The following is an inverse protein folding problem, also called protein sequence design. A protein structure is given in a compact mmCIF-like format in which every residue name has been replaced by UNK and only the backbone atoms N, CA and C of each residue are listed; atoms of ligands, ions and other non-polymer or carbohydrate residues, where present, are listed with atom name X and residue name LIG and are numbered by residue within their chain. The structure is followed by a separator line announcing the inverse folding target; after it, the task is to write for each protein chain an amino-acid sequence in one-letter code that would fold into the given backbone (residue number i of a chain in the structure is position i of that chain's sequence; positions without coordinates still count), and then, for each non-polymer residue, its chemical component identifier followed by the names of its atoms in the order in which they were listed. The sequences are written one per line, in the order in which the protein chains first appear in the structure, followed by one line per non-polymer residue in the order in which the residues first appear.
data_IF_263758458502
#
_entry.id   IF_263758458502
#
_cell.length_a   1.000
_cell.length_b   1.000
_cell.length_c   1.000
_cell.angle_alpha   90.00
_cell.angle_beta   90.00
_cell.angle_gamma   90.00
#
_symmetry.space_group_name_H-M   'P 1'
#
loop_
_entity.id
_entity.type
_entity.pdbx_description
1 polymer ?
#
# COMPACT_ATOMS: atom_id res chain seq x y z
N UNK A 1 23.31 -3.12 -15.68
CA UNK A 1 23.45 -2.45 -14.78
C UNK A 1 22.09 -2.11 -13.96
N UNK A 2 21.71 -2.55 -12.75
CA UNK A 2 20.38 -2.05 -12.06
C UNK A 2 20.55 -0.60 -11.99
N UNK A 3 19.52 0.58 -12.29
CA UNK A 3 19.27 1.76 -12.24
C UNK A 3 19.75 2.70 -11.26
N UNK A 4 20.14 1.70 -9.83
CA UNK A 4 20.42 2.39 -8.72
C UNK A 4 18.30 2.69 -7.85
N UNK A 5 17.88 2.72 -8.92
CA UNK A 5 16.38 3.07 -8.12
C UNK A 5 15.92 1.60 -7.10
N UNK A 6 15.99 2.29 -5.74
CA UNK A 6 15.36 1.41 -4.62
C UNK A 6 13.91 1.19 -5.13
N UNK A 7 13.15 0.03 -5.28
CA UNK A 7 11.64 0.14 -5.98
C UNK A 7 11.25 -0.96 -4.40
N UNK A 8 9.78 -0.64 -3.95
CA UNK A 8 9.45 -2.07 -3.32
C UNK A 8 9.42 -3.22 -3.63
N UNK A 9 9.48 -4.90 -3.45
CA UNK A 9 9.48 -5.38 -3.69
C UNK A 9 7.65 -5.92 -4.29
N UNK A 10 7.42 -7.19 -4.76
CA UNK A 10 5.62 -7.53 -4.77
C UNK A 10 5.83 -8.60 -3.04
N UNK A 11 6.63 -8.64 -2.51
CA UNK A 11 6.44 -8.90 -0.96
C UNK A 11 5.88 -8.07 -0.19
N UNK A 12 5.88 -6.49 -0.23
CA UNK A 12 5.29 -5.27 0.21
C UNK A 12 3.75 -5.32 0.33
N UNK A 13 3.54 -6.16 -1.31
CA UNK A 13 1.90 -5.73 -1.31
C UNK A 13 1.22 -7.27 -1.05
N UNK A 14 1.72 -8.44 -0.84
CA UNK A 14 1.73 -9.60 -0.53
C UNK A 14 0.54 -9.73 1.01
N UNK A 15 -1.27 -10.12 0.53
CA UNK A 15 -1.53 -10.37 1.70
C UNK A 15 -1.27 -11.90 2.58
N UNK A 16 -1.39 -11.36 3.73
CA UNK A 16 -0.93 -12.57 4.72
C UNK A 16 -1.92 -13.35 5.12
N UNK A 17 -1.95 -14.63 5.63
CA UNK A 17 -3.00 -15.38 5.74
C UNK A 17 -3.89 -15.23 6.98
N UNK A 18 -5.14 -15.05 6.52
CA UNK A 18 -6.50 -14.20 8.10
C UNK A 18 -6.01 -12.69 7.34
N UNK A 19 -5.58 -12.04 6.39
CA UNK A 19 -6.13 -10.96 6.21
C UNK A 19 -7.07 -10.39 5.10
N UNK A 20 -7.95 -9.86 5.94
CA UNK A 20 -9.25 -9.07 4.97
C UNK A 20 -8.59 -8.35 3.79
N UNK A 21 -7.61 -7.82 3.50
CA UNK A 21 -7.07 -6.59 2.66
C UNK A 21 -5.58 -6.35 3.00
N UNK A 22 -5.17 -5.64 1.58
CA UNK A 22 -3.98 -5.10 2.00
C UNK A 22 -4.14 -3.89 2.54
N UNK A 23 -3.31 -3.40 3.97
CA UNK A 23 -3.81 -2.84 4.71
C UNK A 23 -2.58 -1.30 4.06
N UNK A 24 -3.37 0.13 4.20
CA UNK A 24 -3.20 1.60 3.41
C UNK A 24 -3.35 2.32 3.96
N UNK A 25 -3.07 3.38 3.54
CA UNK A 25 -3.16 5.06 4.38
C UNK A 25 -4.04 5.36 3.22
N UNK A 26 -4.94 6.31 3.28
CA UNK A 26 -5.31 7.48 2.31
C UNK A 26 -4.27 8.66 2.16
N UNK A 27 -3.86 8.99 1.48
CA UNK A 27 -2.89 10.12 1.37
C UNK A 27 -3.40 11.53 1.24
N UNK A 28 -4.90 11.69 0.92
CA UNK A 28 -5.92 12.51 1.45
C UNK A 28 -5.98 12.90 2.42
N UNK A 29 -6.56 11.89 3.41
CA UNK A 29 -6.57 12.17 5.02
C UNK A 29 -5.57 11.54 5.92
N UNK A 30 -4.29 11.86 5.67
CA UNK A 30 -2.79 11.54 6.48
C UNK A 30 -1.85 12.81 5.97
N UNK A 31 -1.08 12.68 6.74
CA UNK A 31 0.45 13.23 6.22
C UNK A 31 1.39 12.07 6.19
N UNK A 32 2.36 12.60 5.27
CA UNK A 32 3.39 12.04 4.66
C UNK A 32 4.33 11.20 6.49
N UNK A 33 4.30 12.60 7.44
CA UNK A 33 5.19 12.53 8.32
C UNK A 33 3.99 11.37 9.19
N UNK A 34 2.48 11.46 9.33
CA UNK A 34 2.18 10.63 10.28
C UNK A 34 1.83 9.20 9.89
N UNK A 35 2.01 8.92 8.48
CA UNK A 35 1.86 7.32 7.81
C UNK A 35 3.26 7.07 8.33
N UNK A 36 4.35 7.82 8.16
CA UNK A 36 5.80 6.94 8.21
C UNK A 36 6.31 6.84 9.93
N UNK A 37 5.76 8.05 10.54
CA UNK A 37 6.11 8.09 12.11
C UNK A 37 5.99 6.64 12.94
N UNK A 38 5.43 5.80 12.85
CA UNK A 38 4.76 4.21 13.19
C UNK A 38 6.46 3.72 13.11
N UNK A 39 6.75 3.73 14.67
CA UNK A 39 8.27 2.54 14.53
C UNK A 39 8.81 1.56 13.82
N UNK A 40 8.08 0.92 13.37
CA UNK A 40 7.55 -0.06 12.74
C UNK A 40 8.37 -0.03 11.38
N UNK A 41 7.42 1.06 10.64
CA UNK A 41 7.87 1.44 9.24
C UNK A 41 8.30 3.01 8.74
N UNK A 42 9.89 2.27 8.63
CA UNK A 42 11.15 2.94 8.18
C UNK A 42 11.07 3.34 6.31
N UNK A 43 10.56 2.74 5.44
CA UNK A 43 9.95 2.80 4.75
C UNK A 43 8.86 2.75 3.78
N UNK A 44 8.44 3.94 3.55
CA UNK A 44 6.51 4.03 2.89
C UNK A 44 6.83 3.65 1.27
N UNK A 45 5.73 3.55 0.46
CA UNK A 45 5.20 3.55 -0.72
C UNK A 45 4.30 4.40 -1.39
N UNK A 46 4.39 5.18 -2.23
CA UNK A 46 3.72 5.64 -2.68
C UNK A 46 2.74 5.06 -3.56
N UNK A 47 1.62 4.59 -3.95
CA UNK A 47 0.62 3.96 -4.81
C UNK A 47 -0.58 4.29 -5.12
N UNK A 48 -0.61 4.60 -6.48
CA UNK A 48 -2.16 5.50 -6.59
C UNK A 48 -2.93 4.63 -7.35
N UNK A 49 -4.28 5.02 -6.35
CA UNK A 49 -5.37 4.61 -6.06
C UNK A 49 -5.61 4.16 -7.40
N UNK A 50 -5.70 4.65 -8.63
CA UNK A 50 -6.03 4.24 -10.38
C UNK A 50 -5.90 3.21 -10.32
N UNK A 51 -4.26 1.89 -9.63
CA UNK A 51 -4.08 0.87 -10.18
C UNK A 51 -4.48 0.20 -9.44
N UNK A 52 -4.88 -0.17 -8.49
CA UNK A 52 -5.88 -1.39 -7.93
C UNK A 52 -7.45 -1.30 -8.61
N UNK A 53 -7.81 0.19 -8.13
CA UNK A 53 -9.32 0.51 -9.11
C UNK A 53 -9.54 -0.10 -10.74
N UNK A 54 -8.50 0.07 -11.24
CA UNK A 54 -8.73 -0.37 -12.67
C UNK A 54 -7.72 -2.06 -12.96
N UNK A 55 -7.91 -2.35 -11.85
CA UNK A 55 -7.62 -3.69 -11.66
C UNK A 55 -8.86 -4.54 -10.67
N UNK A 56 -9.70 -3.70 -10.73
CA UNK A 56 -10.84 -4.77 -9.88
C UNK A 56 -10.63 -5.00 -8.24
N UNK A 57 -9.68 -4.36 -7.77
CA UNK A 57 -9.38 -4.01 -6.03
C UNK A 57 -9.65 -3.15 -5.82
N UNK A 58 -11.02 -3.31 -4.70
CA UNK A 58 -11.66 -2.23 -4.40
C UNK A 58 -10.82 -1.56 -3.07
N UNK A 59 -10.32 -0.19 -3.41
CA UNK A 59 -9.79 0.43 -1.86
C UNK A 59 -11.05 0.90 -0.91
N UNK A 60 -11.47 0.54 0.06
CA UNK A 60 -12.14 0.39 1.30
C UNK A 60 -12.07 1.13 2.30
N UNK A 61 -12.36 2.55 2.40
CA UNK A 61 -12.33 3.22 3.53
C UNK A 61 -12.51 2.43 5.01
N UNK A 62 -11.68 1.98 5.80
CA UNK A 62 -11.77 1.41 6.81
C UNK A 62 -11.00 2.17 8.21
N UNK A 63 -11.41 2.72 8.88
CA UNK A 63 -10.81 3.91 9.42
C UNK A 63 -10.79 2.91 10.65
N UNK A 64 -9.59 3.01 11.95
CA UNK A 64 -9.48 2.00 12.92
C UNK A 64 -8.29 2.92 13.83
N UNK A 65 -9.20 2.28 14.90
CA UNK A 65 -8.75 3.45 16.67
C UNK A 65 -7.40 3.88 16.33
N UNK A 66 -6.75 5.42 16.46
CA UNK A 66 -5.72 6.03 16.53
C UNK A 66 -5.19 5.73 14.83
N UNK A 67 -5.84 5.72 13.57
CA UNK A 67 -5.59 5.75 12.16
C UNK A 67 -6.47 6.07 11.52
N UNK A 68 -7.19 7.38 11.14
CA UNK A 68 -8.60 7.66 10.42
C UNK A 68 -8.43 7.54 9.02
N UNK A 69 -7.12 7.26 8.58
CA UNK A 69 -6.58 7.47 6.94
C UNK A 69 -6.14 5.46 6.45
N UNK A 70 -6.91 4.89 7.71
CA UNK A 70 -6.67 3.53 6.84
C UNK A 70 -7.60 2.94 6.36
N UNK A 71 -7.01 2.41 5.18
CA UNK A 71 -8.50 1.74 4.53
C UNK A 71 -7.53 -0.11 4.25
N UNK A 72 -8.86 -0.51 3.14
CA UNK A 72 -8.51 -1.47 3.00
C UNK A 72 -8.24 -1.78 1.09
N UNK A 73 -7.34 -2.34 0.28
CA UNK A 73 -7.38 -2.82 -0.99
C UNK A 73 -7.66 -4.18 -0.77
N UNK A 74 -8.45 -4.56 -1.39
CA UNK A 74 -9.36 -5.69 -1.56
C UNK A 74 -8.83 -6.48 -2.63
N UNK A 75 -9.03 -8.18 -2.82
CA UNK A 75 -9.03 -9.11 -3.40
C UNK A 75 -7.31 -9.29 -4.40
N UNK A 76 -6.53 -8.68 -3.45
CA UNK A 76 -5.39 -8.64 -4.11
C UNK A 76 -4.64 -9.97 -4.16
N UNK A 77 -4.04 -10.28 -5.29
CA UNK A 77 -3.38 -11.25 -6.01
C UNK A 77 -2.18 -11.45 -6.01
N UNK A 78 -1.37 -12.26 -5.86
CA UNK A 78 0.13 -12.40 -6.31
C UNK A 78 0.37 -11.73 -7.34
N UNK A 79 -0.51 -11.72 -8.41
CA UNK A 79 0.24 -11.47 -9.75
C UNK A 79 -0.14 -9.34 -9.64
N UNK A 80 -0.98 -9.52 -9.14
CA UNK A 80 -1.27 -7.30 -8.42
C UNK A 80 -0.49 -7.17 -7.33
N UNK A 81 0.26 -7.90 -6.43
CA UNK A 81 0.84 -7.58 -5.37
C UNK A 81 2.23 -7.43 -6.35
N UNK A 82 2.81 -7.80 -7.15
CA UNK A 82 3.68 -7.92 -8.10
C UNK A 82 3.81 -6.23 -9.47
N UNK A 83 2.17 -6.31 -9.24
CA UNK A 83 1.86 -5.40 -10.34
C UNK A 83 1.87 -3.77 -9.77
N UNK A 84 1.90 -4.08 -8.78
CA UNK A 84 1.63 -2.73 -7.38
C UNK A 84 3.10 -2.21 -7.26
N UNK A 85 4.06 -3.31 -7.17
CA UNK A 85 5.11 -3.10 -6.74
C UNK A 85 5.68 -2.47 -7.50
N UNK A 86 5.89 -2.18 -9.62
CA UNK A 86 5.87 -2.26 -10.54
C UNK A 86 5.70 -0.70 -10.37
N UNK A 87 4.48 0.08 -10.15
CA UNK A 87 3.70 1.23 -9.73
C UNK A 87 3.79 2.14 -8.67
N UNK A 88 4.47 1.54 -8.04
CA UNK A 88 4.75 1.99 -6.55
C UNK A 88 6.14 2.88 -6.53
N UNK A 89 6.37 4.08 -5.91
CA UNK A 89 7.32 4.67 -5.81
C UNK A 89 7.70 5.01 -4.19
N UNK A 90 8.96 4.67 -3.68
CA UNK A 90 9.25 4.75 -2.51
C UNK A 90 9.43 6.11 -2.36
N UNK A 91 9.23 6.94 -0.61
CA UNK A 91 8.99 7.94 -0.05
C UNK A 91 10.45 8.29 0.34
#
# INVERSE_FOLDING_TARGET
MPDGVRRPTSAAFKMRSGEDGLSVDIMALTTLEQAIATRSTHTGALLAAKVPLDNQCPCVHDPVAGNPAHALIRNVTPALAKLFAVNARLL
#
